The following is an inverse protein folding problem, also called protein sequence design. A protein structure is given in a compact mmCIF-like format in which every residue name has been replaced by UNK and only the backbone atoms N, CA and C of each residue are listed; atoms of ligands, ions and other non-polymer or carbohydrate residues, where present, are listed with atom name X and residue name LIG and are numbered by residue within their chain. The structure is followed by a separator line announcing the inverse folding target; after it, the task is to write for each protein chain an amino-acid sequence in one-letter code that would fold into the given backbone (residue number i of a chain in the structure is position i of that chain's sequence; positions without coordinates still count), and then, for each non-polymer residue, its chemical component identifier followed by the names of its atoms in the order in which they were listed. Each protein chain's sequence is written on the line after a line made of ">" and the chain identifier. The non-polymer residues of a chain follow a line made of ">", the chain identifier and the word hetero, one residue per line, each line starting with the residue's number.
data_IF_275972255236
#
_entry.id   IF_275972255236
#
_cell.length_a   1.000
_cell.length_b   1.000
_cell.length_c   1.000
_cell.angle_alpha   90.00
_cell.angle_beta   90.00
_cell.angle_gamma   90.00
#
_symmetry.space_group_name_H-M   'P 1'
#
loop_
_entity.id
_entity.type
_entity.pdbx_description
1 polymer ?
#
# COMPACT_ATOMS: atom_id res chain seq x y z
N UNK A 1 22.09 45.83 -18.28
CA UNK A 1 22.03 44.34 -17.68
C UNK A 1 20.42 43.50 -18.17
N UNK A 2 20.94 42.59 -18.80
CA UNK A 2 19.45 41.80 -19.14
C UNK A 2 19.65 40.82 -18.01
N UNK A 3 18.15 41.02 -17.58
CA UNK A 3 17.86 39.75 -16.90
C UNK A 3 16.98 38.61 -17.78
N UNK A 4 17.90 37.85 -17.52
CA UNK A 4 17.55 36.47 -17.93
C UNK A 4 16.23 35.89 -17.21
N UNK A 5 15.08 36.07 -17.06
CA UNK A 5 14.13 35.12 -16.51
C UNK A 5 14.08 33.54 -17.00
N UNK A 6 15.10 32.85 -16.42
CA UNK A 6 15.13 31.16 -16.70
C UNK A 6 13.33 31.10 -16.87
N UNK A 7 12.77 30.20 -18.02
CA UNK A 7 11.54 29.93 -18.40
C UNK A 7 11.78 28.72 -17.09
N UNK A 8 10.48 29.01 -16.58
CA UNK A 8 9.98 28.04 -15.72
C UNK A 8 9.35 27.02 -16.38
N UNK A 9 10.03 25.66 -16.38
CA UNK A 9 9.46 24.72 -17.56
C UNK A 9 8.76 24.39 -16.56
N UNK A 10 7.52 24.60 -16.31
CA UNK A 10 6.00 23.78 -15.62
C UNK A 10 6.31 21.96 -16.84
N UNK A 11 6.86 21.12 -16.27
CA UNK A 11 6.84 19.92 -16.46
C UNK A 11 5.43 19.70 -15.91
N UNK A 12 4.57 19.33 -17.14
CA UNK A 12 3.21 19.01 -16.91
C UNK A 12 3.10 17.06 -16.95
N UNK A 13 3.44 16.35 -15.39
CA UNK A 13 3.27 15.50 -15.46
C UNK A 13 1.95 15.03 -16.17
N UNK A 14 2.25 13.54 -17.07
CA UNK A 14 1.71 13.24 -18.60
C UNK A 14 0.47 12.65 -17.13
N UNK A 15 -1.32 12.09 -17.37
CA UNK A 15 -2.12 11.28 -16.43
C UNK A 15 -1.49 10.26 -16.67
N UNK A 16 -0.12 9.78 -17.56
CA UNK A 16 0.57 8.05 -17.75
C UNK A 16 1.39 7.80 -16.70
N UNK A 17 2.06 8.77 -16.51
CA UNK A 17 3.32 9.23 -15.68
C UNK A 17 2.97 9.13 -14.12
N UNK A 18 1.47 9.77 -13.66
CA UNK A 18 1.01 9.54 -12.33
C UNK A 18 0.45 8.25 -12.25
N UNK A 19 0.16 7.63 -13.00
CA UNK A 19 -0.88 6.14 -12.92
C UNK A 19 -0.04 5.17 -12.37
N UNK A 20 1.50 5.48 -13.41
CA UNK A 20 2.61 4.65 -13.00
C UNK A 20 3.20 4.98 -11.47
N UNK A 21 3.40 6.19 -11.39
CA UNK A 21 3.51 6.58 -9.80
C UNK A 21 2.40 5.96 -8.96
N UNK A 22 1.41 6.15 -9.16
CA UNK A 22 0.41 5.55 -7.87
C UNK A 22 0.36 4.13 -8.05
N UNK A 23 0.88 3.21 -8.91
CA UNK A 23 1.15 1.54 -9.23
C UNK A 23 1.87 1.37 -8.22
N UNK A 24 3.09 2.14 -8.28
CA UNK A 24 4.46 1.66 -7.74
C UNK A 24 4.47 2.01 -6.16
N UNK A 25 3.70 2.90 -5.63
CA UNK A 25 3.31 3.53 -4.62
C UNK A 25 2.42 2.54 -3.91
N UNK A 26 1.16 1.91 -5.04
CA UNK A 26 0.91 1.11 -4.64
C UNK A 26 1.28 -0.20 -3.64
N UNK A 27 2.04 -0.76 -4.91
CA UNK A 27 2.91 -1.89 -5.12
C UNK A 27 3.99 -2.09 -3.71
N UNK A 28 4.85 -0.84 -3.76
CA UNK A 28 5.53 -0.47 -2.26
C UNK A 28 4.69 -0.79 -0.76
N UNK A 29 3.68 -0.38 -0.79
CA UNK A 29 3.04 0.04 0.27
C UNK A 29 2.79 -1.92 0.54
N UNK A 30 2.11 -2.41 -0.34
CA UNK A 30 1.90 -4.21 -0.58
C UNK A 30 3.05 -4.59 0.29
N UNK A 31 4.01 -4.46 -0.41
CA UNK A 31 5.49 -4.97 -0.14
C UNK A 31 5.73 -4.77 1.29
N UNK A 32 5.84 -3.70 1.73
CA UNK A 32 6.21 -3.00 3.23
C UNK A 32 5.25 -3.66 4.28
N UNK A 33 3.76 -4.09 3.81
CA UNK A 33 2.66 -4.10 4.97
C UNK A 33 2.57 -5.85 4.70
N UNK A 34 3.61 -6.33 3.92
CA UNK A 34 3.12 -7.81 3.49
C UNK A 34 2.32 -8.87 4.85
N UNK A 35 2.83 -8.26 6.22
CA UNK A 35 2.70 -8.83 6.95
C UNK A 35 0.91 -8.93 7.49
N UNK A 36 0.47 -7.89 6.89
CA UNK A 36 -0.82 -7.35 7.42
C UNK A 36 -1.99 -7.90 6.30
N UNK A 37 -1.67 -8.21 5.01
CA UNK A 37 -1.99 -9.00 3.62
C UNK A 37 -3.35 -9.84 4.46
N UNK A 38 -2.61 -10.90 4.60
CA UNK A 38 -3.70 -12.05 5.01
C UNK A 38 -5.16 -11.38 6.59
N UNK A 39 -4.57 -10.92 7.22
CA UNK A 39 -5.50 -10.43 7.87
C UNK A 39 -6.30 -9.47 7.55
N UNK A 40 -5.97 -8.73 6.46
CA UNK A 40 -6.53 -7.51 5.72
C UNK A 40 -7.95 -7.84 4.48
N UNK A 41 -7.26 -8.83 4.20
CA UNK A 41 -8.02 -9.65 3.45
C UNK A 41 -9.67 -10.36 3.67
N UNK A 42 -9.48 -10.63 4.76
CA UNK A 42 -10.03 -11.45 6.09
C UNK A 42 -10.93 -10.32 6.52
N UNK A 43 -10.47 -9.09 6.57
CA UNK A 43 -11.18 -7.67 6.74
C UNK A 43 -10.60 -7.68 8.90
N UNK A 44 -9.86 -6.36 8.81
CA UNK A 44 -9.05 -6.48 10.16
C UNK A 44 -9.32 -5.34 10.74
N UNK A 45 -9.74 -5.87 12.03
CA UNK A 45 -10.06 -4.46 12.99
C UNK A 45 -8.46 -4.07 13.47
N UNK A 46 -8.94 -2.74 13.09
CA UNK A 46 -7.61 -1.48 13.55
C UNK A 46 -7.00 -1.92 14.85
N UNK A 47 -7.83 -2.54 16.12
CA UNK A 47 -6.57 -3.45 17.02
C UNK A 47 -5.50 -4.43 16.84
N UNK A 48 -5.94 -5.19 15.79
CA UNK A 48 -5.25 -5.90 15.40
C UNK A 48 -3.89 -5.91 14.32
N UNK A 49 -4.14 -4.94 13.81
CA UNK A 49 -2.99 -4.46 13.23
C UNK A 49 -1.62 -3.69 14.13
N UNK A 50 -2.43 -3.11 15.54
CA UNK A 50 -1.51 -2.75 16.52
C UNK A 50 -0.85 -4.63 17.13
N UNK A 51 0.31 -5.19 16.91
CA UNK A 51 0.70 -5.78 17.45
C UNK A 51 1.91 -5.64 18.67
N UNK A 52 1.67 -6.14 19.56
CA UNK A 52 2.97 -5.34 21.16
C UNK A 52 4.44 -5.60 20.23
N UNK A 53 4.94 -4.53 20.99
CA UNK A 53 6.67 -4.19 20.65
C UNK A 53 6.57 -3.78 19.30
N UNK A 54 5.95 -2.97 18.48
CA UNK A 54 6.36 -2.33 16.64
C UNK A 54 5.16 -1.04 17.19
N UNK A 55 5.49 0.10 16.03
CA UNK A 55 5.61 1.34 16.33
C UNK A 55 4.26 1.40 16.79
N UNK A 56 4.03 3.17 17.45
CA UNK A 56 2.93 3.90 18.12
C UNK A 56 2.03 3.72 17.46
N UNK A 57 0.49 3.48 17.87
CA UNK A 57 -0.64 3.53 16.73
C UNK A 57 -1.16 4.83 16.29
N UNK A 58 0.46 5.98 16.15
CA UNK A 58 0.45 6.96 15.00
C UNK A 58 0.77 6.39 13.95
N UNK A 59 1.54 5.71 13.91
CA UNK A 59 2.87 5.42 12.99
C UNK A 59 1.71 4.35 12.34
N UNK A 60 1.14 3.38 12.64
CA UNK A 60 0.08 2.53 11.88
C UNK A 60 -0.68 3.44 11.53
N UNK A 61 -1.55 3.71 12.35
CA UNK A 61 -2.51 4.85 11.24
C UNK A 61 -2.28 5.93 9.84
N UNK A 62 -1.04 6.24 10.41
CA UNK A 62 -0.10 6.85 8.94
C UNK A 62 0.14 5.99 7.64
N UNK A 63 0.61 4.57 7.96
CA UNK A 63 0.37 3.64 7.09
C UNK A 63 -0.70 3.23 6.58
N UNK A 64 -2.32 3.48 7.07
CA UNK A 64 -3.39 2.75 6.76
C UNK A 64 -3.60 3.87 6.01
N UNK A 65 -3.54 5.26 6.68
CA UNK A 65 -4.24 6.40 5.45
C UNK A 65 -3.36 6.32 4.49
N UNK A 66 -1.76 6.09 4.49
CA UNK A 66 -1.15 5.68 2.74
C UNK A 66 -1.68 4.41 2.36
N UNK A 67 -2.14 3.87 2.60
CA UNK A 67 -2.73 3.10 1.66
C UNK A 67 -3.97 3.19 1.18
N UNK A 68 -5.02 3.64 2.12
CA UNK A 68 -6.15 4.34 1.24
C UNK A 68 -6.00 5.31 0.39
N UNK A 69 -4.89 5.87 0.25
CA UNK A 69 -4.80 6.86 -0.57
C UNK A 69 -3.64 6.45 -2.21
N UNK A 70 -3.65 5.23 -1.92
CA UNK A 70 -2.79 4.64 -2.92
C UNK A 70 -3.81 3.73 -3.67
N UNK A 71 -5.09 3.48 -2.91
CA UNK A 71 -6.23 3.12 -3.35
C UNK A 71 -6.14 1.51 -3.08
N UNK A 72 -4.94 0.92 -2.27
CA UNK A 72 -5.00 -0.18 -2.21
C UNK A 72 -6.11 -0.57 -0.56
N UNK A 73 -6.26 0.09 0.03
CA UNK A 73 -7.17 -0.53 0.93
C UNK A 73 -8.14 0.74 1.24
N UNK A 74 -9.38 0.36 2.06
CA UNK A 74 -11.06 0.82 2.21
C UNK A 74 -10.94 0.38 3.52
N UNK A 75 -12.11 1.62 3.74
CA UNK A 75 -12.38 1.13 5.78
C UNK A 75 -13.92 1.23 5.46
N UNK A 76 -14.78 -0.05 5.16
CA UNK A 76 -16.00 -0.04 5.30
C UNK A 76 -16.53 0.48 6.46
N UNK A 77 -16.43 0.11 7.62
CA UNK A 77 -16.82 0.35 8.84
C UNK A 77 -15.31 1.19 10.18
N UNK A 78 -16.03 1.83 11.06
CA UNK A 78 -15.36 2.60 11.64
C UNK A 78 -14.32 1.47 12.16
N UNK A 79 -14.44 0.30 12.64
CA UNK A 79 -13.54 -0.34 13.18
C UNK A 79 -12.66 -1.80 12.23
N UNK A 80 -12.88 -1.68 10.85
CA UNK A 80 -12.49 -2.79 9.77
C UNK A 80 -11.99 -2.30 8.88
N UNK A 81 -10.73 -2.55 8.59
CA UNK A 81 -10.07 -2.29 7.23
C UNK A 81 -9.78 -3.30 6.40
N UNK A 82 -10.12 -3.26 5.13
CA UNK A 82 -10.11 -4.44 4.09
C UNK A 82 -8.88 -3.90 2.90
N UNK A 83 -8.84 -4.88 1.83
CA UNK A 83 -8.21 -4.57 0.59
C UNK A 83 -9.46 -4.39 -0.63
N UNK A 84 -8.88 -2.91 -1.35
CA UNK A 84 -9.49 -2.91 -1.85
C UNK A 84 -9.39 -4.35 -3.74
N UNK A 85 -10.64 -4.03 -4.40
CA UNK A 85 -10.27 -4.75 -5.36
C UNK A 85 -9.05 -4.67 -6.68
N UNK A 86 -8.94 -3.51 -6.77
CA UNK A 86 -7.32 -3.08 -6.99
C UNK A 86 -5.88 -3.52 -6.33
N UNK A 87 -5.94 -3.65 -4.72
CA UNK A 87 -5.35 -4.01 -4.22
C UNK A 87 -4.91 -5.49 -3.59
N UNK A 88 -6.17 -5.82 -3.81
CA UNK A 88 -5.82 -7.73 -4.46
C UNK A 88 -5.28 -7.84 -5.57
N UNK A 89 -5.60 -7.40 -6.53
CA UNK A 89 -4.75 -7.46 -7.85
C UNK A 89 -3.42 -7.34 -7.59
N UNK A 90 -3.04 -6.40 -7.21
CA UNK A 90 -1.82 -6.21 -7.48
C UNK A 90 -0.93 -7.01 -6.34
N UNK A 91 -1.53 -7.55 -5.27
CA UNK A 91 -1.29 -7.98 -4.90
C UNK A 91 -0.74 -9.28 -5.02
N UNK A 92 -2.08 -10.24 -5.76
CA UNK A 92 -1.80 -11.32 -6.14
C UNK A 92 -1.08 -11.29 -7.41
N UNK A 93 -0.57 -10.39 -8.49
CA UNK A 93 0.50 -10.15 -9.31
C UNK A 93 1.79 -9.87 -8.92
N UNK A 94 1.70 -9.44 -7.60
CA UNK A 94 3.42 -9.35 -7.00
C UNK A 94 3.53 -10.74 -6.18
N UNK A 95 3.11 -11.81 -6.66
CA UNK A 95 3.26 -13.11 -5.64
C UNK A 95 3.55 -13.11 -4.51
N UNK A 96 2.91 -12.16 -3.69
CA UNK A 96 3.05 -12.08 -2.17
C UNK A 96 2.14 -13.51 -1.49
N UNK A 97 1.01 -13.38 -1.93
CA UNK A 97 0.67 -15.12 -1.88
C UNK A 97 1.49 -16.33 -2.11
N UNK A 98 2.14 -16.84 -3.38
CA UNK A 98 3.44 -17.66 -3.34
C UNK A 98 4.07 -17.61 -2.48
N UNK A 99 4.51 -16.87 -2.09
CA UNK A 99 5.77 -16.98 -0.57
C UNK A 99 5.50 -17.52 0.19
N UNK A 100 4.19 -17.65 0.77
CA UNK A 100 3.84 -18.10 2.16
C UNK A 100 2.78 -19.67 1.43
N UNK A 101 2.52 -19.69 0.44
CA UNK A 101 1.82 -21.32 0.09
C UNK A 101 3.55 -21.66 -0.54
N UNK A 102 4.59 -21.44 -0.76
CA UNK A 102 5.76 -22.68 -0.96
C UNK A 102 6.29 -23.02 0.38
N UNK A 103 6.09 -21.82 1.42
CA UNK A 103 6.67 -22.76 2.91
C UNK A 103 6.34 -23.86 3.39
N UNK A 104 4.63 -24.40 2.80
CA UNK A 104 4.07 -25.19 3.12
C UNK A 104 4.77 -26.76 2.71
N UNK A 105 5.24 -26.83 1.69
CA UNK A 105 5.68 -27.71 0.96
C UNK A 105 6.96 -28.29 1.27
N UNK A 106 8.02 -27.59 2.11
CA UNK A 106 9.46 -28.09 2.41
C UNK A 106 9.38 -28.61 3.75
N UNK A 107 7.96 -29.01 4.61
CA UNK A 107 8.29 -29.81 5.63
C UNK A 107 7.49 -30.89 5.28
N UNK A 108 7.63 -31.81 4.26
CA UNK A 108 7.08 -32.92 4.13
C UNK A 108 8.39 -33.76 3.81
#
# INVERSE_FOLDING_TARGET
>A
MFQSEDPVFEVEMTSEEQRMIDRRNAENWLYENRAWLPKLSEGCPTGDVSEEGKPSTFWVNKRLKAGISYGVLHRPNFDEWKLTAKGREIAEEMEIESSLLHQKVIEK
#
